data_IF_189878412315
#
_entry.id   IF_189878412315
#
_cell.length_a   1.000
_cell.length_b   1.000
_cell.length_c   1.000
_cell.angle_alpha   90.00
_cell.angle_beta   90.00
_cell.angle_gamma   90.00
#
_symmetry.space_group_name_H-M   'P 1'
#
loop_
_entity.id
_entity.type
_entity.pdbx_description
1 polymer ?
#
# COMPACT_ATOMS: atom_id res chain seq x y z
N UNK A 1 1.05 -27.74 1.49
CA UNK A 1 1.07 -27.68 0.10
C UNK A 1 0.66 -26.98 -0.77
N UNK A 2 -0.67 -26.42 -0.49
CA UNK A 2 -1.59 -25.45 -0.90
C UNK A 2 -1.71 -23.72 -1.07
N UNK A 3 -1.26 -23.50 0.69
CA UNK A 3 -1.37 -21.92 0.70
C UNK A 3 0.24 -21.43 0.17
N UNK A 4 1.40 -22.47 -0.17
CA UNK A 4 2.58 -22.00 -1.09
C UNK A 4 2.35 -22.30 -2.73
N UNK A 5 1.61 -22.74 -3.15
CA UNK A 5 1.23 -22.28 -4.24
C UNK A 5 0.28 -21.28 -4.80
N UNK A 6 -0.77 -20.82 -3.96
CA UNK A 6 -1.41 -19.87 -3.99
C UNK A 6 -0.38 -18.34 -4.40
N UNK A 7 0.04 -18.31 -2.86
CA UNK A 7 1.31 -17.80 -2.99
C UNK A 7 1.62 -17.24 -4.16
N UNK A 8 2.60 -18.71 -4.77
CA UNK A 8 3.79 -18.11 -5.56
C UNK A 8 2.99 -17.51 -6.74
N UNK A 9 1.75 -17.82 -7.22
CA UNK A 9 0.70 -17.36 -8.30
C UNK A 9 0.62 -15.92 -8.12
N UNK A 10 0.08 -15.38 -6.78
CA UNK A 10 -0.45 -14.21 -6.40
C UNK A 10 0.68 -13.42 -6.99
N UNK A 11 2.45 -13.65 -6.02
CA UNK A 11 3.61 -12.89 -6.89
C UNK A 11 3.67 -13.55 -7.90
N UNK A 12 3.46 -13.90 -8.91
CA UNK A 12 3.18 -13.80 -10.49
C UNK A 12 2.30 -12.74 -10.99
N UNK A 13 1.26 -12.84 -10.43
CA UNK A 13 0.62 -11.51 -10.65
C UNK A 13 1.06 -10.11 -10.28
N UNK A 14 1.06 -9.81 -8.84
CA UNK A 14 1.61 -8.46 -9.09
C UNK A 14 2.99 -8.42 -9.51
N UNK A 15 4.00 -9.08 -9.50
CA UNK A 15 5.18 -8.95 -10.84
C UNK A 15 4.83 -8.59 -12.08
N UNK A 16 3.52 -9.46 -12.69
CA UNK A 16 3.14 -8.94 -14.19
C UNK A 16 2.20 -7.78 -13.91
N UNK A 17 1.60 -7.37 -13.24
CA UNK A 17 0.48 -5.95 -13.26
C UNK A 17 1.92 -4.95 -13.16
N UNK A 18 3.22 -4.80 -11.97
CA UNK A 18 4.23 -3.70 -11.91
C UNK A 18 5.29 -3.53 -12.74
N UNK A 19 5.66 -5.03 -13.16
CA UNK A 19 6.90 -4.62 -13.23
C UNK A 19 6.99 -4.27 -14.68
N UNK A 20 6.13 -4.02 -15.34
CA UNK A 20 6.20 -3.45 -17.29
C UNK A 20 5.63 -1.41 -17.01
N UNK A 21 4.91 -1.67 -15.65
CA UNK A 21 4.32 -0.07 -15.21
C UNK A 21 5.38 0.43 -14.07
N UNK A 22 6.44 -0.25 -13.38
CA UNK A 22 7.27 0.75 -12.77
C UNK A 22 7.45 1.87 -12.75
N UNK A 23 7.81 2.37 -14.16
CA UNK A 23 8.24 3.71 -14.64
C UNK A 23 6.77 4.85 -14.15
N UNK A 24 5.78 4.50 -14.15
CA UNK A 24 4.90 5.14 -14.05
C UNK A 24 4.51 5.58 -12.33
N UNK A 25 4.97 4.96 -11.69
CA UNK A 25 4.81 4.84 -10.78
C UNK A 25 5.68 6.10 -9.83
N UNK A 26 6.84 6.59 -10.74
CA UNK A 26 7.74 7.28 -10.37
C UNK A 26 6.88 8.66 -10.29
N UNK A 27 6.19 9.08 -11.09
CA UNK A 27 5.42 10.39 -11.34
C UNK A 27 4.44 9.96 -10.75
N UNK A 28 3.54 9.06 -10.28
CA UNK A 28 2.08 9.04 -10.14
C UNK A 28 1.75 9.70 -8.84
N UNK A 29 0.95 11.06 -9.14
CA UNK A 29 0.58 11.98 -8.14
C UNK A 29 0.23 11.44 -6.40
N UNK A 30 -1.09 10.58 -6.62
CA UNK A 30 -1.23 9.92 -5.31
C UNK A 30 0.19 9.15 -4.43
N UNK A 31 0.88 8.71 -5.25
CA UNK A 31 1.70 8.35 -4.82
C UNK A 31 3.09 9.09 -4.04
N UNK A 32 3.57 10.01 -5.31
CA UNK A 32 4.28 11.34 -5.00
C UNK A 32 4.11 11.74 -4.17
N UNK A 33 2.88 12.09 -4.05
CA UNK A 33 2.32 13.25 -2.93
C UNK A 33 3.48 13.69 -1.61
N UNK A 34 4.38 14.88 -1.48
CA UNK A 34 5.09 15.35 -0.59
C UNK A 34 4.34 15.54 0.54
N UNK A 35 3.14 15.93 0.56
CA UNK A 35 2.77 16.64 1.95
C UNK A 35 2.34 15.28 2.73
N UNK A 36 1.68 14.40 1.71
CA UNK A 36 1.39 13.23 2.34
C UNK A 36 2.53 12.34 3.19
N UNK A 37 3.28 12.52 2.41
CA UNK A 37 4.55 11.81 2.57
C UNK A 37 5.64 12.57 3.72
N UNK A 38 5.69 13.45 4.45
CA UNK A 38 5.97 14.73 5.21
C UNK A 38 5.19 14.49 6.19
N UNK A 39 3.97 14.28 6.39
CA UNK A 39 3.12 13.97 6.97
C UNK A 39 2.87 12.38 7.97
N UNK A 40 3.33 11.61 6.90
CA UNK A 40 3.63 9.79 7.27
C UNK A 40 4.71 10.29 8.22
N UNK A 41 5.89 10.82 7.51
CA UNK A 41 7.05 10.97 8.64
C UNK A 41 7.05 11.51 9.84
N UNK A 42 6.04 13.35 9.94
CA UNK A 42 6.40 13.06 11.10
C UNK A 42 5.25 12.72 12.16
N UNK A 43 4.57 11.96 11.81
CA UNK A 43 3.53 10.75 13.18
C UNK A 43 4.62 9.76 13.41
N UNK A 44 5.20 9.02 12.36
CA UNK A 44 6.29 8.26 12.82
C UNK A 44 7.08 8.99 13.77
N UNK A 45 7.71 10.18 13.63
CA UNK A 45 8.84 10.94 14.89
C UNK A 45 10.01 10.32 14.08
N UNK A 46 10.45 10.46 13.63
CA UNK A 46 12.06 8.92 13.34
C UNK A 46 12.77 9.73 14.06
N UNK A 47 13.53 9.13 14.55
CA UNK A 47 15.15 9.56 15.13
C UNK A 47 16.33 9.55 14.13
N UNK A 48 17.20 10.08 14.26
CA UNK A 48 18.59 10.17 13.43
C UNK A 48 19.02 8.93 13.55
N UNK A 49 18.97 8.03 14.46
CA UNK A 49 19.92 7.05 14.22
C UNK A 49 18.76 5.49 14.08
N UNK A 50 17.60 6.42 14.12
CA UNK A 50 16.64 5.05 13.43
C UNK A 50 17.20 3.97 11.65
N UNK A 51 16.57 2.99 12.24
CA UNK A 51 16.91 2.22 10.67
C UNK A 51 15.64 1.93 10.22
N UNK A 52 14.57 2.33 8.98
CA UNK A 52 13.66 2.16 8.69
C UNK A 52 13.58 0.59 7.80
N UNK A 53 12.96 -0.17 7.83
CA UNK A 53 12.43 -0.91 6.45
C UNK A 53 11.00 -0.38 5.99
N UNK A 54 11.03 0.09 4.71
CA UNK A 54 10.22 0.26 3.77
C UNK A 54 9.38 -0.92 2.76
N UNK A 55 8.59 -1.45 3.18
CA UNK A 55 7.68 -3.00 2.46
C UNK A 55 6.40 -2.76 1.52
N UNK A 56 6.93 -3.09 0.30
CA UNK A 56 6.40 -2.74 -0.94
C UNK A 56 6.65 -1.59 -1.32
N UNK A 57 7.96 -1.08 -1.64
CA UNK A 57 8.38 0.48 -1.64
C UNK A 57 7.91 0.63 -2.88
N UNK A 58 7.77 -0.11 -4.05
CA UNK A 58 7.34 0.71 -5.34
C UNK A 58 8.74 1.32 -5.42
N UNK A 59 8.05 2.95 -5.88
CA UNK A 59 9.19 3.84 -6.61
C UNK A 59 9.94 4.30 -5.79
N UNK A 60 9.97 3.79 -4.35
CA UNK A 60 10.79 4.57 -3.11
C UNK A 60 10.09 5.43 -2.59
N UNK A 61 8.74 6.32 -2.79
CA UNK A 61 8.55 7.52 -2.45
C UNK A 61 8.58 7.66 -0.71
N UNK A 62 7.66 6.54 -0.08
CA UNK A 62 7.89 6.37 1.29
C UNK A 62 9.49 6.09 1.69
N UNK A 63 10.24 5.28 1.43
CA UNK A 63 11.69 5.30 1.83
C UNK A 63 12.37 6.45 1.40
N UNK A 64 12.06 7.24 0.44
CA UNK A 64 13.26 8.67 0.28
C UNK A 64 12.57 9.32 0.92
N UNK A 65 11.35 9.32 1.47
CA UNK A 65 10.74 10.91 2.35
C UNK A 65 11.22 10.48 3.81
N UNK A 66 11.53 8.95 4.00
CA UNK A 66 12.26 8.85 5.57
C UNK A 66 13.84 8.77 5.41
N UNK A 67 14.69 8.87 4.31
CA UNK A 67 15.89 8.89 4.01
C UNK A 67 16.36 10.17 4.78
N UNK A 68 15.96 11.51 5.39
CA UNK A 68 16.79 12.79 5.63
C UNK A 68 16.77 12.51 7.00
N UNK A 69 15.87 11.61 7.66
CA UNK A 69 15.53 11.87 9.24
C UNK A 69 16.11 11.05 10.11
N UNK A 70 17.07 9.97 9.06
CA UNK A 70 16.82 8.39 9.94
C UNK A 70 18.68 8.27 9.56
N UNK A 71 19.24 7.45 10.38
CA UNK A 71 20.74 6.39 9.95
C UNK A 71 20.52 5.81 8.82
N UNK A 72 19.48 4.80 8.92
CA UNK A 72 19.42 4.20 7.11
C UNK A 72 17.90 3.09 6.82
N UNK A 73 18.01 3.06 5.50
CA UNK A 73 16.58 2.77 4.90
C UNK A 73 16.40 1.72 3.86
N UNK A 74 15.75 0.52 4.51
CA UNK A 74 15.95 -0.79 3.93
C UNK A 74 14.47 -0.38 2.81
N UNK A 75 14.47 -0.59 1.55
CA UNK A 75 13.50 -0.67 0.93
C UNK A 75 13.22 -1.95 0.51
N UNK A 76 12.41 -2.54 0.68
CA UNK A 76 12.03 -3.84 -0.30
C UNK A 76 10.74 -3.95 -0.78
N UNK A 77 10.94 -4.97 -1.77
CA UNK A 77 9.92 -5.09 -3.10
C UNK A 77 9.96 -6.34 -3.88
N UNK A 78 8.93 -6.90 -3.73
CA UNK A 78 8.85 -8.04 -4.50
C UNK A 78 9.26 -7.85 -6.09
N UNK A 79 9.58 -6.56 -6.38
CA UNK A 79 8.98 -6.59 -7.91
C UNK A 79 10.40 -5.36 -8.25
N UNK A 80 11.64 -6.58 -9.37
CA UNK A 80 12.85 -5.87 -9.76
C UNK A 80 12.73 -4.47 -10.17
N UNK A 81 11.77 -4.65 -11.24
CA UNK A 81 11.62 -3.20 -12.03
C UNK A 81 11.08 -1.98 -10.66
N UNK A 82 10.69 -2.39 -9.72
CA UNK A 82 10.20 -1.26 -8.94
C UNK A 82 11.57 -0.90 -8.38
N UNK A 83 12.82 -1.56 -7.75
CA UNK A 83 13.78 -1.70 -7.18
C UNK A 83 14.88 -0.58 -7.83
N UNK A 84 14.47 -0.73 -9.16
CA UNK A 84 15.43 -0.22 -10.32
C UNK A 84 14.95 1.06 -10.42
N UNK A 85 13.83 1.41 -10.19
CA UNK A 85 12.96 2.65 -9.82
C UNK A 85 13.51 3.51 -8.55
N UNK A 86 13.52 2.54 -7.46
CA UNK A 86 13.93 3.36 -6.14
C UNK A 86 15.59 3.35 -6.21
N UNK A 87 16.43 2.81 -7.16
CA UNK A 87 17.65 3.37 -7.33
C UNK A 87 17.91 4.50 -7.79
N UNK A 88 17.43 4.84 -8.95
CA UNK A 88 17.22 5.84 -10.15
C UNK A 88 16.46 7.16 -8.71
N UNK A 89 15.73 6.88 -8.31
CA UNK A 89 15.05 8.40 -7.33
C UNK A 89 16.17 8.63 -6.50
N UNK A 90 17.00 7.40 -6.17
CA UNK A 90 17.62 7.68 -5.05
C UNK A 90 19.49 8.31 -5.50
N UNK A 91 19.75 8.03 -6.61
CA UNK A 91 20.57 8.86 -7.09
C UNK A 91 20.22 10.11 -7.98
N UNK A 92 19.20 10.57 -8.42
CA UNK A 92 18.67 12.30 -9.12
C UNK A 92 18.29 12.48 -7.44
N UNK A 93 18.35 12.14 -6.26
CA UNK A 93 18.04 13.00 -4.66
C UNK A 93 19.55 13.26 -4.08
N UNK A 94 20.73 12.36 -4.64
CA UNK A 94 22.10 12.56 -3.59
C UNK A 94 21.38 11.51 -2.45
N UNK A 95 20.55 10.53 -2.05
CA UNK A 95 20.33 9.73 -1.34
C UNK A 95 21.14 8.63 -1.19
N UNK A 96 22.32 8.58 -0.21
CA UNK A 96 23.29 7.55 0.22
C UNK A 96 23.15 6.80 1.09
N UNK A 97 22.10 6.99 2.17
CA UNK A 97 21.94 5.93 2.72
C UNK A 97 20.76 5.30 2.93
N UNK A 98 20.15 4.46 1.56
CA UNK A 98 19.05 4.03 1.11
C UNK A 98 19.84 2.56 0.34
N UNK A 99 19.36 1.60 0.94
CA UNK A 99 19.67 -0.09 0.13
C UNK A 99 18.43 -0.34 -0.37
N UNK A 100 18.34 -1.02 -1.52
CA UNK A 100 17.15 -2.10 -1.65
C UNK A 100 17.82 -3.62 -1.74
N UNK A 101 16.78 -4.32 -1.46
CA UNK A 101 15.99 -5.80 -1.04
C UNK A 101 15.14 -6.51 -2.01
N UNK A 102 15.40 -7.50 -2.96
CA UNK A 102 13.86 -8.27 -3.41
C UNK A 102 13.50 -9.24 -2.68
N UNK A 103 12.29 -8.78 -2.35
CA UNK A 103 11.86 -10.44 -1.27
C UNK A 103 10.16 -9.74 -1.44
N UNK A 104 9.64 -11.09 -0.35
CA UNK A 104 8.46 -10.79 -0.46
C UNK A 104 7.82 -10.32 1.44
N UNK A 105 6.75 -9.66 1.49
CA UNK A 105 6.63 -9.89 2.85
C UNK A 105 6.58 -10.54 3.60
N UNK A 106 6.14 -11.14 3.32
CA UNK A 106 5.72 -12.84 4.20
C UNK A 106 6.83 -13.91 4.65
N UNK A 107 8.05 -13.30 4.41
CA UNK A 107 9.06 -14.40 4.76
C UNK A 107 10.59 -13.22 4.52
N UNK A 108 10.33 -11.86 5.39
CA UNK A 108 11.59 -10.96 5.47
C UNK A 108 12.39 -11.53 5.67
N UNK A 109 14.00 -11.16 4.55
CA UNK A 109 15.22 -11.57 4.66
C UNK A 109 16.06 -11.27 6.09
N UNK A 110 15.14 -10.71 6.78
CA UNK A 110 16.17 -9.67 8.17
C UNK A 110 15.72 -10.86 9.40
N UNK A 111 16.91 -10.12 10.09
CA UNK A 111 16.96 -11.37 11.14
C UNK A 111 15.85 -10.76 12.10
N UNK A 112 15.51 -11.06 13.84
CA UNK A 112 14.33 -10.48 14.58
C UNK A 112 14.99 -9.16 15.08
N UNK A 113 14.24 -8.26 15.38
CA UNK A 113 14.16 -6.73 16.51
C UNK A 113 15.95 -6.34 15.92
N UNK A 114 15.88 -5.91 13.59
CA UNK A 114 16.96 -5.03 13.17
C UNK A 114 16.45 -3.45 12.97
N UNK A 115 14.83 -3.73 12.70
CA UNK A 115 14.39 -2.17 12.84
C UNK A 115 13.92 -1.31 13.61
N UNK A 116 14.28 -0.34 14.04
CA UNK A 116 13.21 0.81 14.77
C UNK A 116 12.12 0.86 14.01
N UNK A 117 12.05 1.39 13.18
CA UNK A 117 10.60 1.61 12.22
C UNK A 117 10.33 0.43 10.79
N UNK A 118 9.08 0.06 11.02
CA UNK A 118 8.58 -0.47 9.43
C UNK A 118 7.45 0.59 8.79
N UNK A 119 7.63 0.57 7.77
CA UNK A 119 6.33 1.04 7.47
C UNK A 119 6.27 0.67 5.97
N UNK A 120 4.82 0.60 5.37
CA UNK A 120 3.66 -0.43 4.64
C UNK A 120 2.72 0.62 4.06
N UNK A 121 3.11 1.31 2.11
CA UNK A 121 2.23 1.82 2.25
C UNK A 121 1.25 1.20 0.54
N UNK A 122 0.39 1.38 0.66
CA UNK A 122 -0.71 1.31 -0.32
C UNK A 122 0.02 -0.05 -1.51
N UNK A 123 0.10 -0.90 -0.89
CA UNK A 123 0.84 -2.50 -0.75
C UNK A 123 0.20 -3.70 -0.22
N UNK A 124 -0.49 -3.29 1.05
CA UNK A 124 -0.79 -4.71 1.55
C UNK A 124 -1.81 -5.28 1.17
N UNK A 125 -2.71 -4.69 0.67
CA UNK A 125 -3.89 -5.19 -0.35
C UNK A 125 -3.67 -6.66 -2.02
N UNK A 126 -1.67 -6.42 -1.77
CA UNK A 126 -1.70 -7.25 -2.82
C UNK A 126 -1.11 -8.56 -2.08
N UNK A 127 -0.68 -8.72 -0.69
CA UNK A 127 0.34 -9.67 0.00
C UNK A 127 -1.19 -11.17 -0.02
N UNK A 128 -0.40 -11.87 -0.29
CA UNK A 128 -0.90 -13.06 -1.10
C UNK A 128 -1.33 -13.82 1.08
N UNK A 129 -0.50 -13.77 1.93
CA UNK A 129 -0.88 -14.03 3.22
C UNK A 129 -0.53 -12.70 4.17
N UNK A 130 -1.51 -11.94 3.91
CA UNK A 130 -1.63 -10.07 5.02
C UNK A 130 -1.20 -10.70 6.71
N UNK A 131 -1.55 -11.49 7.36
CA UNK A 131 -1.48 -12.20 8.48
C UNK A 131 -0.18 -12.74 8.93
N UNK A 132 0.31 -13.50 7.85
CA UNK A 132 2.00 -13.98 7.99
C UNK A 132 2.85 -12.39 7.65
N UNK A 133 2.46 -11.79 7.18
CA UNK A 133 2.69 -10.22 6.84
C UNK A 133 3.38 -9.31 7.93
N UNK A 134 2.28 -9.70 8.69
CA UNK A 134 2.19 -8.89 10.06
C UNK A 134 2.80 -9.65 11.33
N UNK A 135 2.60 -10.22 11.07
CA UNK A 135 3.86 -11.65 12.19
C UNK A 135 5.44 -11.15 11.36
N UNK A 136 6.02 -11.22 10.13
CA UNK A 136 7.06 -10.83 10.17
C UNK A 136 7.42 -9.43 10.29
N UNK A 137 6.28 -8.28 9.99
CA UNK A 137 7.02 -6.95 10.16
C UNK A 137 7.35 -7.06 11.67
N UNK A 138 6.50 -7.46 12.60
CA UNK A 138 6.40 -7.29 14.40
C UNK A 138 7.95 -8.09 14.43
N UNK A 139 8.24 -9.63 13.66
CA UNK A 139 9.43 -10.19 14.06
C UNK A 139 10.57 -9.11 13.92
N UNK A 140 10.45 -8.08 13.19
CA UNK A 140 11.97 -7.59 12.86
C UNK A 140 12.17 -6.03 13.22
N UNK A 141 10.59 -5.91 13.77
CA UNK A 141 10.82 -4.74 14.62
C UNK A 141 11.58 -4.86 15.35
N UNK A 142 11.94 -4.14 16.52
CA UNK A 142 12.79 -3.94 17.47
C UNK A 142 11.51 -3.74 18.90
N UNK A 143 12.02 -4.09 20.34
CA UNK A 143 11.15 -3.61 21.40
C UNK A 143 11.32 -2.16 21.03
N UNK A 144 10.01 -1.86 21.10
CA UNK A 144 9.72 -0.20 21.28
C UNK A 144 9.74 0.00 19.84
N UNK A 145 9.73 -0.35 19.04
CA UNK A 145 9.66 0.20 17.61
C UNK A 145 8.27 0.25 17.09
N UNK A 146 8.25 0.95 16.07
CA UNK A 146 6.93 1.66 15.72
C UNK A 146 6.63 1.13 14.31
N UNK A 147 5.13 0.42 13.99
CA UNK A 147 5.03 0.30 12.26
C UNK A 147 3.92 1.17 11.95
N UNK A 148 4.05 1.64 10.87
CA UNK A 148 3.31 2.63 9.71
C UNK A 148 2.44 2.07 9.07
N UNK A 149 1.34 0.96 8.63
CA UNK A 149 0.29 0.86 7.87
C UNK A 149 -0.33 1.98 7.30
N UNK A 150 -0.23 2.46 6.48
CA UNK A 150 -1.35 3.26 5.02
C UNK A 150 -1.92 2.77 3.55
N UNK A 151 -2.72 2.08 3.99
CA UNK A 151 -3.49 1.94 2.43
C UNK A 151 -5.22 1.88 2.74
N UNK A 152 -5.45 1.68 1.76
CA UNK A 152 -7.20 1.44 1.44
C UNK A 152 -7.65 0.79 2.25
N UNK A 153 -8.28 0.50 2.16
CA UNK A 153 -9.83 -0.49 3.14
C UNK A 153 -11.21 0.10 2.45
N UNK A 154 -11.57 -1.40 3.54
CA UNK A 154 -13.31 -1.13 3.43
C UNK A 154 -14.22 -0.80 4.80
N UNK A 155 -14.82 -0.47 4.35
CA UNK A 155 -16.10 -0.58 5.60
C UNK A 155 -16.57 -1.58 5.90
N UNK A 156 -16.69 -1.29 7.74
CA UNK A 156 -17.37 -2.78 8.24
C UNK A 156 -18.75 -3.14 7.51
N UNK A 157 -19.01 -2.88 6.99
CA UNK A 157 -20.44 -3.35 6.35
C UNK A 157 -20.10 -4.73 5.11
N UNK A 158 -20.66 -5.61 5.29
CA UNK A 158 -20.45 -7.29 4.27
C UNK A 158 -20.63 -6.63 2.46
N UNK A 159 -21.66 -5.98 2.28
CA UNK A 159 -21.94 -5.44 1.04
C UNK A 159 -20.75 -4.69 0.13
N UNK A 160 -20.74 -3.77 0.53
CA UNK A 160 -19.72 -2.94 0.50
C UNK A 160 -18.33 -3.18 0.58
N UNK A 161 -17.70 -3.78 1.48
CA UNK A 161 -16.89 -5.24 1.58
C UNK A 161 -16.41 -5.87 0.13
N UNK A 162 -17.61 -6.67 0.46
CA UNK A 162 -17.34 -7.43 -1.31
C UNK A 162 -17.60 -6.69 -2.32
N UNK A 163 -18.22 -5.35 -2.52
CA UNK A 163 -18.34 -4.90 -4.09
C UNK A 163 -17.61 -3.79 -4.04
N UNK A 164 -16.16 -3.35 -2.91
CA UNK A 164 -15.01 -2.61 -3.48
C UNK A 164 -14.04 -3.59 -3.74
N UNK A 165 -13.87 -4.82 -2.90
CA UNK A 165 -13.13 -5.39 -3.43
C UNK A 165 -13.40 -6.31 -4.50
N UNK A 166 -14.33 -6.65 -5.22
CA UNK A 166 -15.03 -6.66 -6.70
C UNK A 166 -14.41 -5.69 -7.52
N UNK A 167 -14.42 -4.78 -7.03
CA UNK A 167 -13.89 -3.30 -7.85
C UNK A 167 -12.35 -3.06 -8.00
N UNK A 168 -12.14 -3.69 -7.12
CA UNK A 168 -10.45 -3.42 -7.78
C UNK A 168 -10.01 -4.57 -7.79
N UNK A 169 -10.51 -5.65 -7.55
CA UNK A 169 -10.27 -7.13 -8.46
C UNK A 169 -10.22 -7.06 -9.76
N UNK A 170 -11.35 -6.30 -10.04
CA UNK A 170 -11.42 -6.28 -11.80
C UNK A 170 -10.84 -5.13 -12.22
N UNK A 171 -10.17 -4.08 -11.50
CA UNK A 171 -9.57 -3.22 -11.82
C UNK A 171 -8.04 -3.78 -11.87
N UNK A 172 -7.42 -4.68 -11.37
CA UNK A 172 -6.81 -5.46 -11.02
C UNK A 172 -6.01 -6.66 -10.57
N UNK A 173 -5.91 -7.40 -11.47
CA UNK A 173 -6.02 -9.17 -11.03
C UNK A 173 -4.96 -8.79 -9.85
N UNK A 174 -4.30 -8.20 -9.82
CA UNK A 174 -3.06 -8.42 -8.67
C UNK A 174 -3.47 -8.40 -6.90
N UNK A 175 -4.98 -7.81 -7.39
CA UNK A 175 -5.65 -7.35 -6.10
C UNK A 175 -5.74 -8.44 -5.48
N UNK A 176 -5.66 -8.65 -3.92
CA UNK A 176 -5.89 -9.62 -2.84
C UNK A 176 -7.30 -9.21 -2.34
N UNK A 177 -6.92 -8.29 -1.72
CA UNK A 177 -7.96 -7.93 -0.56
C UNK A 177 -7.18 -6.54 0.04
N UNK A 178 -8.29 -5.44 0.28
CA UNK A 178 -8.88 -4.68 1.15
C UNK A 178 -9.54 -5.16 2.53
N UNK A 179 -8.43 -4.79 3.82
CA UNK A 179 -9.28 -5.07 4.70
C UNK A 179 -9.84 -3.96 5.47
N UNK A 180 -10.91 -4.38 6.18
CA UNK A 180 -11.55 -3.76 7.36
C UNK A 180 -10.59 -3.44 8.36
N UNK A 181 -10.88 -2.06 9.23
CA UNK A 181 -10.49 -2.01 10.65
C UNK A 181 -10.29 -2.25 11.69
N UNK A 182 -11.61 -3.61 11.13
CA UNK A 182 -11.73 -4.87 12.53
C UNK A 182 -10.61 -5.55 12.50
N UNK A 183 -10.70 -6.03 11.19
CA UNK A 183 -9.51 -7.19 10.85
C UNK A 183 -8.06 -6.84 10.35
N UNK A 184 -7.88 -5.40 10.83
CA UNK A 184 -6.46 -5.01 11.19
C UNK A 184 -5.95 -5.07 12.70
N UNK A 185 -6.97 -4.54 13.27
CA UNK A 185 -6.61 -4.38 14.94
C UNK A 185 -6.62 -6.28 15.11
N UNK A 186 -7.53 -6.79 14.68
CA UNK A 186 -6.76 -8.49 14.81
C UNK A 186 -5.65 -8.97 14.42
N UNK A 187 -5.55 -8.98 13.61
CA UNK A 187 -4.07 -9.13 12.83
C UNK A 187 -2.91 -8.76 13.72
N UNK A 188 -2.54 -6.99 14.13
CA UNK A 188 -1.76 -6.64 14.84
C UNK A 188 -2.06 -6.90 16.69
N UNK A 189 -2.85 -6.76 16.89
CA UNK A 189 -3.54 -7.66 18.43
C UNK A 189 -2.39 -9.86 18.44
N UNK A 190 -2.89 -10.05 17.35
CA UNK A 190 -2.35 -11.53 16.72
C UNK A 190 -0.94 -11.32 16.67
N UNK A 191 -0.22 -10.38 16.10
CA UNK A 191 1.34 -9.51 16.20
C UNK A 191 1.98 -9.66 17.35
N UNK A 192 0.71 -9.46 18.68
CA UNK A 192 1.53 -8.34 19.69
C UNK A 192 1.79 -6.92 19.41
N UNK A 193 1.40 -6.70 18.42
CA UNK A 193 1.08 -5.26 18.74
C UNK A 193 0.39 -3.97 18.65
N UNK A 194 0.65 -3.39 19.71
CA UNK A 194 -0.64 -2.32 19.86
C UNK A 194 -0.96 -1.22 19.33
N UNK A 195 -2.16 -0.91 18.87
CA UNK A 195 -2.76 0.26 17.91
C UNK A 195 -2.70 1.45 18.74
N UNK A 196 -1.90 2.03 18.47
CA UNK A 196 -1.63 3.59 19.02
C UNK A 196 -2.07 4.68 18.66
N UNK A 197 -2.64 4.75 16.91
CA UNK A 197 -3.14 5.51 16.26
C UNK A 197 -4.19 4.90 14.79
N UNK A 198 -5.32 5.48 14.80
CA UNK A 198 -5.49 4.87 13.63
C UNK A 198 -6.47 5.55 12.91
N UNK A 199 -6.29 6.09 12.11
CA UNK A 199 -7.42 7.05 11.33
C UNK A 199 -7.73 6.83 10.06
N UNK A 200 -8.96 7.00 9.95
CA UNK A 200 -10.13 6.42 8.75
C UNK A 200 -9.94 7.95 7.90
N UNK A 201 -9.92 7.66 6.42
CA UNK A 201 -9.83 9.51 5.45
C UNK A 201 -10.30 8.54 4.09
N UNK A 202 -9.89 9.14 3.73
CA UNK A 202 -10.37 8.73 2.12
C UNK A 202 -9.10 9.23 0.89
N UNK A 203 -8.77 8.21 0.44
CA UNK A 203 -6.99 8.37 -0.96
C UNK A 203 -7.35 9.49 -1.50
N UNK A 204 -6.65 10.45 -1.72
CA UNK A 204 -6.70 11.73 -2.59
C UNK A 204 -7.55 12.58 -2.01
N UNK A 205 -7.50 13.08 -0.51
CA UNK A 205 -8.22 13.99 -0.05
C UNK A 205 -8.36 15.60 -0.94
N UNK A 206 -9.18 15.76 -1.08
CA UNK A 206 -8.94 17.11 -2.33
C UNK A 206 -9.48 16.85 -3.36
N UNK A 207 -9.26 15.95 -4.04
CA UNK A 207 -9.43 15.62 -5.93
C UNK A 207 -9.42 14.38 -5.80
N UNK A 208 -10.87 14.94 -6.03
CA UNK A 208 -11.52 13.09 -6.61
C UNK A 208 -10.85 12.21 -7.43
N UNK A 209 -10.28 11.50 -7.75
CA UNK A 209 -9.55 10.08 -8.64
C UNK A 209 -10.53 10.34 -10.16
N UNK A 210 -10.17 10.68 -10.68
CA UNK A 210 -10.59 10.43 -12.11
C UNK A 210 -10.55 9.00 -12.52
N UNK A 211 -11.58 8.53 -13.23
CA UNK A 211 -12.10 6.76 -13.27
C UNK A 211 -11.01 6.33 -14.67
N UNK A 212 -11.09 7.62 -15.55
CA UNK A 212 -10.57 6.91 -16.64
C UNK A 212 -9.06 6.52 -17.13
N UNK A 213 -8.58 7.81 -16.04
CA UNK A 213 -6.41 7.91 -15.41
C UNK A 213 -6.31 6.70 -14.24
N UNK A 214 -7.32 6.22 -13.28
CA UNK A 214 -6.97 5.41 -12.23
C UNK A 214 -7.41 3.88 -13.32
N UNK A 215 -7.82 3.78 -14.13
CA UNK A 215 -7.77 2.53 -14.53
C UNK A 215 -6.82 2.64 -15.95
N UNK A 216 -6.46 3.45 -16.35
CA UNK A 216 -5.06 3.46 -17.63
C UNK A 216 -3.95 3.57 -16.77
N UNK A 217 -3.93 3.85 -15.37
CA UNK A 217 -2.50 3.87 -14.88
C UNK A 217 -1.62 2.33 -14.71
N UNK A 218 -2.99 1.26 -14.07
CA UNK A 218 -2.49 -0.38 -14.51
C UNK A 218 -2.51 -0.75 -15.88
N UNK A 219 -3.13 -0.26 -16.31
CA UNK A 219 -3.28 -1.08 -18.24
C UNK A 219 -4.63 -1.82 -17.84
N UNK A 220 -5.58 -1.70 -16.95
CA UNK A 220 -6.64 -2.63 -16.67
C UNK A 220 -7.39 -2.45 -18.34
N UNK A 221 -7.93 -4.32 -18.69
CA UNK A 221 -8.11 -3.90 -20.05
C UNK A 221 -9.64 -3.68 -20.35
N UNK A 222 -9.55 -3.00 -21.30
CA UNK A 222 -11.13 -2.82 -21.82
C UNK A 222 -12.33 -3.51 -21.48
N UNK A 223 -12.28 -4.56 -21.81
CA UNK A 223 -13.75 -5.41 -21.26
C UNK A 223 -13.99 -5.00 -19.58
N UNK A 224 -12.58 -5.36 -18.68
CA UNK A 224 -12.65 -4.60 -17.68
C UNK A 224 -13.16 -3.06 -17.30
N UNK A 225 -12.74 -2.23 -18.12
CA UNK A 225 -12.56 -1.12 -18.14
C UNK A 225 -14.15 -0.47 -18.18
N UNK A 226 -15.13 -1.12 -19.23
CA UNK A 226 -16.73 -1.38 -19.39
C UNK A 226 -17.26 -2.03 -18.54
N UNK A 227 -16.86 -3.14 -17.46
CA UNK A 227 -17.21 -3.33 -16.54
C UNK A 227 -17.27 -2.64 -15.21
N UNK A 228 -16.49 -2.24 -15.40
CA UNK A 228 -16.26 -1.31 -14.30
C UNK A 228 -17.05 0.27 -14.26
N UNK A 229 -16.83 0.57 -15.12
CA UNK A 229 -17.89 2.06 -15.53
C UNK A 229 -19.20 1.65 -15.56
N UNK A 230 -19.95 0.24 -15.35
CA UNK A 230 -20.94 0.24 -15.25
C UNK A 230 -21.50 -0.37 -14.07
N UNK A 231 -20.79 -0.95 -13.43
CA UNK A 231 -20.64 -1.15 -11.98
C UNK A 231 -20.77 0.44 -11.13
N UNK A 232 -19.65 1.53 -11.55
CA UNK A 232 -19.84 2.72 -11.03
C UNK A 232 -21.09 3.47 -11.41
N UNK A 233 -21.67 3.46 -12.55
CA UNK A 233 -23.28 4.32 -13.30
C UNK A 233 -24.14 3.27 -12.66
N UNK A 234 -24.01 1.60 -11.94
CA UNK A 234 -25.21 1.51 -11.50
C UNK A 234 -25.10 1.14 -9.53
N UNK A 235 -24.22 2.07 -9.08
CA UNK A 235 -23.89 1.75 -7.41
C UNK A 235 -25.09 2.14 -6.47
N UNK A 236 -25.48 1.42 -6.25
CA UNK A 236 -26.65 1.22 -4.91
C UNK A 236 -25.92 2.98 -4.30
N UNK A 237 -27.18 3.46 -3.48
CA UNK A 237 -26.95 4.29 -3.21
C UNK A 237 -25.64 4.50 -1.57
N UNK A 238 -25.48 3.20 -1.03
CA UNK A 238 -24.08 2.91 0.00
C UNK A 238 -23.21 2.99 -0.79
N UNK A 239 -22.87 2.56 -1.96
CA UNK A 239 -21.57 2.64 -2.72
C UNK A 239 -21.40 3.84 -2.79
N UNK A 240 -22.27 4.62 -3.57
CA UNK A 240 -22.41 5.72 -3.73
C UNK A 240 -21.27 6.59 -2.51
N UNK A 241 -22.32 6.77 -1.55
CA UNK A 241 -21.71 7.53 -0.68
C UNK A 241 -20.13 6.70 0.40
N UNK A 242 -20.17 5.51 -0.02
CA UNK A 242 -18.66 4.85 0.53
C UNK A 242 -17.21 5.05 -0.46
N UNK A 243 -17.70 5.39 -1.36
CA UNK A 243 -16.55 5.60 -2.83
C UNK A 243 -16.73 7.15 -2.89
N UNK A 244 -17.44 7.71 -2.58
CA UNK A 244 -18.01 9.74 -2.74
C UNK A 244 -17.86 9.76 -4.32
N UNK A 245 -18.75 8.70 -5.02
CA UNK A 245 -19.24 8.65 -6.85
C UNK A 245 -19.85 9.94 -6.93
N UNK A 246 -19.23 10.49 -7.95
CA UNK A 246 -20.02 11.94 -8.32
C UNK A 246 -19.76 11.62 -9.96
N UNK A 247 -20.69 12.22 -10.88
CA UNK A 247 -20.99 11.29 -12.35
C UNK A 247 -21.39 13.02 -12.58
N UNK A 248 -20.41 13.59 -13.41
CA UNK A 248 -20.70 14.98 -14.06
C UNK A 248 -20.28 15.04 -15.77
N UNK A 249 -21.38 15.28 -16.58
CA UNK A 249 -20.77 15.62 -18.06
C UNK A 249 -20.18 14.39 -18.85
N UNK A 250 -21.09 12.75 -18.31
CA UNK A 250 -20.07 11.29 -18.62
C UNK A 250 -18.75 11.40 -18.08
N UNK A 251 -18.23 11.92 -17.30
CA UNK A 251 -17.26 11.68 -16.41
C UNK A 251 -17.52 11.02 -14.93
N UNK A 252 -16.75 10.17 -13.85
CA UNK A 252 -17.00 9.75 -13.14
C UNK A 252 -15.58 10.02 -11.96
N UNK A 253 -16.10 10.59 -11.23
CA UNK A 253 -15.26 11.17 -9.83
C UNK A 253 -15.70 10.31 -8.83
N UNK A 254 -14.68 9.71 -8.19
CA UNK A 254 -14.45 8.95 -6.93
C UNK A 254 -13.36 8.88 -5.83
N UNK A 255 -13.84 8.39 -4.76
CA UNK A 255 -12.34 8.43 -3.81
C UNK A 255 -12.19 7.06 -2.92
N UNK A 256 -11.35 6.20 -3.12
CA UNK A 256 -11.44 5.33 -1.98
C UNK A 256 -10.93 5.34 -0.98
N UNK A 257 -11.92 4.94 0.24
CA UNK A 257 -11.66 4.95 1.54
C UNK A 257 -10.29 4.68 1.96
N UNK A 258 -9.68 4.97 2.84
CA UNK A 258 -8.30 4.51 3.67
C UNK A 258 -8.19 4.50 4.85
N UNK A 259 -6.97 3.76 5.41
CA UNK A 259 -6.83 3.87 7.12
C UNK A 259 -5.22 4.33 7.16
N UNK A 260 -5.09 5.28 7.93
CA UNK A 260 -3.48 5.21 8.00
C UNK A 260 -3.10 4.36 10.03
N UNK A 261 -2.77 3.85 10.16
CA UNK A 261 -2.65 3.18 11.40
C UNK A 261 -0.90 3.13 11.60
N UNK A 262 -1.16 3.39 13.18
CA UNK A 262 0.49 2.79 14.00
C UNK A 262 0.23 2.28 14.86
N UNK A 263 1.23 1.38 14.92
CA UNK A 263 1.09 0.22 16.13
C UNK A 263 2.86 0.13 16.75
N UNK A 264 2.57 0.22 17.80
CA UNK A 264 3.65 -0.05 18.74
C UNK A 264 4.10 -1.56 18.90
N UNK A 265 5.61 -2.07 19.12
CA UNK A 265 5.88 -3.40 19.84
C UNK A 265 6.61 -2.97 21.05
#
# INVERSE_FOLDING_TARGET
>A
MTADHDAVATYARVQASFGPNAAHYTTSPGHADRETLARLVARLAPRPTDSVLDIGTGAGHTALAFAPAVARVVALDLTRPMLGEVRRNAAARNVANLSVHQGAAEALPFADAVFDLVTCRLTTHHFAALPRAVGEMARVLRPGGRLLIADTMVPEDDELDRAINEIETLRDPSHVRNCRPSEWRHMLAAARLRVVECELGYYDEGDAMDFDAWTTRIGTPPEAVRALRARFIGASPALVAALRIERRDGAIRFALPRLTLIAAK
#
